data_IF_980113367275
#
_entry.id   IF_980113367275
#
_cell.length_a   1.000
_cell.length_b   1.000
_cell.length_c   1.000
_cell.angle_alpha   90.00
_cell.angle_beta   90.00
_cell.angle_gamma   90.00
#
_symmetry.space_group_name_H-M   'P 1'
#
loop_
_entity.id
_entity.type
_entity.pdbx_description
1 polymer ?
#
# COMPACT_ATOMS: atom_id res chain seq x y z
N UNK A 1 1.21 -13.87 -38.43
CA UNK A 1 0.71 -14.49 -37.41
C UNK A 1 1.89 -13.39 -36.13
N UNK A 2 1.13 -12.36 -35.92
CA UNK A 2 1.55 -11.00 -34.97
C UNK A 2 0.22 -10.61 -34.09
N UNK A 3 0.11 -11.16 -32.94
CA UNK A 3 -0.66 -11.33 -31.73
C UNK A 3 -0.07 -11.28 -30.45
N UNK A 4 1.49 -10.87 -30.33
CA UNK A 4 2.48 -11.58 -29.17
C UNK A 4 2.96 -11.05 -28.50
N UNK A 5 2.98 -9.75 -28.82
CA UNK A 5 4.05 -8.67 -27.76
C UNK A 5 2.88 -7.64 -26.97
N UNK A 6 1.69 -7.81 -27.19
CA UNK A 6 0.78 -6.66 -26.71
C UNK A 6 0.53 -7.22 -24.91
N UNK A 7 0.75 -8.37 -24.74
CA UNK A 7 0.62 -9.25 -23.68
C UNK A 7 1.43 -9.22 -22.33
N UNK A 8 2.58 -9.51 -23.08
CA UNK A 8 3.65 -9.38 -21.73
C UNK A 8 3.87 -8.00 -21.13
N UNK A 9 3.75 -6.79 -22.29
CA UNK A 9 3.69 -5.53 -21.38
C UNK A 9 2.77 -4.97 -20.39
N UNK A 10 1.40 -5.70 -20.64
CA UNK A 10 0.61 -5.52 -19.52
C UNK A 10 0.63 -6.38 -18.17
N UNK A 11 1.43 -7.22 -18.55
CA UNK A 11 1.67 -8.01 -17.05
C UNK A 11 2.84 -7.66 -16.08
N UNK A 12 4.22 -6.91 -16.61
CA UNK A 12 5.30 -6.31 -15.86
C UNK A 12 4.49 -5.37 -15.84
N UNK A 13 3.73 -4.05 -15.66
CA UNK A 13 3.07 -3.35 -15.48
C UNK A 13 2.61 -3.46 -13.97
N UNK A 14 1.37 -4.44 -14.39
CA UNK A 14 0.57 -4.84 -13.45
C UNK A 14 1.36 -5.27 -12.06
N UNK A 15 2.19 -6.18 -12.34
CA UNK A 15 3.53 -6.29 -11.16
C UNK A 15 4.11 -5.89 -10.70
N UNK A 16 4.42 -4.69 -11.33
CA UNK A 16 4.98 -3.27 -10.84
C UNK A 16 4.26 -2.42 -9.68
N UNK A 17 3.32 -2.11 -10.71
CA UNK A 17 1.89 -1.10 -9.76
C UNK A 17 1.84 -2.06 -8.79
N UNK A 18 1.66 -3.35 -8.55
CA UNK A 18 1.69 -4.41 -7.02
C UNK A 18 2.52 -4.54 -6.38
N UNK A 19 3.93 -4.16 -6.94
CA UNK A 19 5.43 -4.23 -5.63
C UNK A 19 4.99 -2.58 -5.19
N UNK A 20 4.63 -1.73 -6.21
CA UNK A 20 4.65 -0.25 -5.49
C UNK A 20 3.53 -0.13 -4.18
N UNK A 21 2.47 -0.96 -5.16
CA UNK A 21 1.51 -1.19 -3.16
C UNK A 21 1.23 -1.68 -2.09
N UNK A 22 2.52 -2.58 -2.28
CA UNK A 22 2.93 -3.96 -1.15
C UNK A 22 3.86 -3.01 -0.49
N UNK A 23 4.68 -1.91 -0.96
CA UNK A 23 5.36 -1.63 -0.63
C UNK A 23 5.16 -0.26 0.13
N UNK A 24 4.21 0.62 -0.38
CA UNK A 24 3.71 1.86 0.11
C UNK A 24 2.94 1.47 1.52
N UNK A 25 2.12 -0.11 1.45
CA UNK A 25 1.41 -0.62 2.62
C UNK A 25 2.65 -0.80 3.82
N UNK A 26 3.33 -1.55 3.57
CA UNK A 26 4.54 -1.88 4.89
C UNK A 26 5.50 -0.20 4.96
N UNK A 27 6.00 0.42 4.04
CA UNK A 27 6.40 1.51 4.68
C UNK A 27 5.20 2.30 6.06
N UNK A 28 3.70 2.54 5.20
CA UNK A 28 2.44 2.35 5.75
C UNK A 28 2.90 2.35 7.57
N UNK A 29 2.38 0.81 7.54
CA UNK A 29 2.10 -0.09 8.52
C UNK A 29 3.21 0.22 9.72
N UNK A 30 4.69 0.42 9.14
CA UNK A 30 6.03 0.80 10.36
C UNK A 30 5.48 2.26 10.89
N UNK A 31 5.68 2.93 9.68
CA UNK A 31 5.27 4.59 10.18
C UNK A 31 4.30 4.82 11.02
N UNK A 32 2.95 4.29 11.04
CA UNK A 32 1.71 4.17 11.99
C UNK A 32 2.38 3.96 13.16
N UNK A 33 2.99 2.48 13.11
CA UNK A 33 3.21 1.62 14.49
C UNK A 33 4.27 2.58 15.49
N UNK A 34 5.16 3.26 14.63
CA UNK A 34 5.92 3.77 15.04
C UNK A 34 5.49 4.85 15.87
N UNK A 35 4.68 5.97 15.50
CA UNK A 35 4.09 6.57 15.63
C UNK A 35 3.17 6.85 16.84
N UNK A 36 2.47 5.77 16.86
CA UNK A 36 1.06 5.25 17.47
C UNK A 36 1.72 4.96 19.32
N UNK A 37 0.81 5.04 20.03
CA UNK A 37 1.02 4.78 21.14
C UNK A 37 0.68 3.30 21.64
N UNK A 38 1.38 2.28 22.72
CA UNK A 38 1.29 0.96 22.89
C UNK A 38 -0.22 0.37 22.98
N UNK A 39 -1.02 1.41 23.44
CA UNK A 39 -2.21 1.38 23.40
C UNK A 39 -2.59 1.10 21.92
N UNK A 40 -2.79 1.69 21.15
CA UNK A 40 -3.19 2.08 19.69
C UNK A 40 -2.53 0.87 19.15
N UNK A 41 -1.18 0.69 19.27
CA UNK A 41 -0.40 -0.19 18.52
C UNK A 41 -1.01 -1.76 18.39
N UNK A 42 -1.48 -2.02 19.64
CA UNK A 42 -1.98 -3.10 20.09
C UNK A 42 -3.27 -2.88 19.39
N UNK A 43 -3.91 -2.11 19.60
CA UNK A 43 -5.86 -2.13 18.76
C UNK A 43 -5.69 -2.79 17.50
N UNK A 44 -4.43 -1.79 16.66
CA UNK A 44 -4.16 -2.14 15.24
C UNK A 44 -3.77 -3.01 15.08
N UNK A 45 -2.85 -3.92 15.71
CA UNK A 45 -2.14 -5.26 15.74
C UNK A 45 -3.62 -6.80 15.68
N UNK A 46 -4.19 -6.00 17.02
CA UNK A 46 -5.41 -7.12 17.24
C UNK A 46 -6.47 -6.89 15.92
N UNK A 47 -6.64 -6.28 15.42
CA UNK A 47 -7.48 -5.49 14.45
C UNK A 47 -7.47 -6.23 13.33
N UNK A 48 -5.96 -6.13 12.95
CA UNK A 48 -5.59 -6.99 10.90
C UNK A 48 -5.44 -8.33 11.41
N UNK A 49 -5.37 -9.11 12.68
CA UNK A 49 -5.12 -10.70 13.20
C UNK A 49 -6.58 -10.95 13.33
N UNK A 50 -7.23 -10.31 13.33
CA UNK A 50 -8.79 -10.73 13.48
C UNK A 50 -9.56 -10.53 12.21
N UNK A 51 -9.16 -9.91 11.44
CA UNK A 51 -10.02 -9.48 9.84
C UNK A 51 -8.90 -9.85 8.84
N UNK A 52 -7.98 -10.97 8.93
CA UNK A 52 -6.85 -10.73 7.96
C UNK A 52 -7.40 -11.73 6.68
N UNK A 53 -8.56 -12.57 7.29
CA UNK A 53 -9.50 -13.23 5.98
C UNK A 53 -10.61 -12.23 5.19
N UNK A 54 -10.49 -11.08 5.64
CA UNK A 54 -11.22 -10.42 5.10
C UNK A 54 -10.99 -9.18 3.72
N UNK A 55 -11.84 -9.75 2.53
CA UNK A 55 -11.45 -9.30 1.71
C UNK A 55 -11.40 -7.76 1.48
N UNK A 56 -12.04 -7.16 1.97
CA UNK A 56 -12.12 -5.60 2.86
C UNK A 56 -11.24 -4.97 3.50
N UNK A 57 -10.11 -6.00 4.10
CA UNK A 57 -9.48 -5.43 5.60
C UNK A 57 -8.68 -4.13 5.38
N UNK A 58 -8.22 -3.98 3.88
CA UNK A 58 -7.54 -2.45 3.94
C UNK A 58 -8.50 -1.30 3.95
N UNK A 59 -9.95 -1.49 3.37
CA UNK A 59 -11.14 -0.28 3.43
C UNK A 59 -11.14 -0.65 5.12
N UNK A 60 -11.44 -1.39 5.76
CA UNK A 60 -11.79 -1.18 7.18
C UNK A 60 -10.69 -0.64 8.22
N UNK A 61 -9.54 -0.62 7.69
CA UNK A 61 -8.54 -0.04 8.63
C UNK A 61 -8.61 1.31 8.18
N UNK A 62 -8.82 1.71 7.05
CA UNK A 62 -8.63 3.27 6.98
C UNK A 62 -9.68 3.87 7.57
N UNK A 63 -10.85 2.68 7.10
CA UNK A 63 -12.28 3.60 8.13
C UNK A 63 -11.79 3.71 9.38
N UNK A 64 -11.26 2.53 9.98
CA UNK A 64 -11.46 2.78 11.83
C UNK A 64 -9.96 3.38 12.16
N UNK A 65 -9.13 3.45 11.36
CA UNK A 65 -7.73 4.34 11.65
C UNK A 65 -7.39 5.61 10.56
N UNK A 66 -7.53 6.63 11.05
CA UNK A 66 -7.91 8.39 9.93
C UNK A 66 -6.75 8.35 9.81
N UNK A 67 -5.48 7.95 11.06
CA UNK A 67 -4.49 8.71 11.06
C UNK A 67 -3.22 7.44 9.88
N UNK A 68 -3.47 6.00 9.70
CA UNK A 68 -2.81 5.43 8.88
C UNK A 68 -3.72 5.65 7.67
N UNK A 69 -4.53 5.72 7.63
CA UNK A 69 -5.22 6.24 5.97
C UNK A 69 -4.32 7.65 5.35
N UNK A 70 -4.15 8.57 6.39
CA UNK A 70 -3.15 9.89 6.01
C UNK A 70 -1.81 9.30 5.49
N UNK A 71 -1.48 8.40 6.36
CA UNK A 71 -0.04 8.21 6.12
C UNK A 71 0.50 7.17 5.18
N UNK A 72 -0.50 6.77 4.78
CA UNK A 72 -0.77 5.71 3.62
C UNK A 72 -0.67 6.26 2.38
N UNK A 73 -1.80 7.35 2.21
CA UNK A 73 -2.20 8.41 0.76
C UNK A 73 -0.80 9.05 0.59
N UNK A 74 0.01 9.81 2.02
CA UNK A 74 1.23 10.15 1.64
C UNK A 74 2.12 9.15 1.27
N UNK A 75 2.65 8.08 1.34
CA UNK A 75 3.37 7.28 1.07
C UNK A 75 3.17 6.93 -0.79
N UNK A 76 1.86 6.79 -0.82
CA UNK A 76 1.43 6.85 -2.12
C UNK A 76 1.80 7.81 -3.18
N UNK A 77 2.13 9.14 -2.65
CA UNK A 77 2.08 10.27 -3.42
C UNK A 77 3.68 10.72 -3.22
N UNK A 78 4.32 9.94 -2.33
CA UNK A 78 5.81 10.04 -2.21
C UNK A 78 6.15 9.16 -3.71
N UNK A 79 5.77 7.73 -3.73
CA UNK A 79 6.50 6.62 -4.68
C UNK A 79 6.29 7.47 -6.02
N UNK A 80 4.90 8.26 -6.05
CA UNK A 80 4.26 8.47 -7.43
C UNK A 80 5.39 9.57 -8.10
N UNK A 81 5.68 10.50 -6.65
CA UNK A 81 6.77 11.81 -7.14
C UNK A 81 7.60 11.16 -7.59
N UNK A 82 8.39 10.36 -7.32
CA UNK A 82 9.45 9.33 -7.54
C UNK A 82 9.34 8.92 -8.38
N UNK A 83 8.68 7.91 -9.06
CA UNK A 83 8.59 7.57 -10.17
C UNK A 83 8.83 8.88 -11.09
N UNK A 84 7.54 9.64 -11.28
CA UNK A 84 7.68 10.88 -12.36
C UNK A 84 9.33 11.16 -12.17
N UNK A 85 9.80 11.19 -11.18
CA UNK A 85 11.62 12.05 -11.37
C UNK A 85 12.11 11.03 -12.22
N UNK A 86 11.90 9.45 -12.37
CA UNK A 86 12.15 8.54 -12.58
C UNK A 86 12.17 8.28 -14.28
N UNK A 87 10.83 8.79 -14.55
CA UNK A 87 10.45 8.84 -16.28
C UNK A 87 10.95 9.58 -16.35
N UNK A 88 10.95 11.17 -16.17
CA UNK A 88 11.72 12.49 -16.54
C UNK A 88 13.39 12.07 -16.82
N UNK A 89 14.04 11.06 -16.55
CA UNK A 89 15.81 11.00 -16.90
C UNK A 89 15.92 10.75 -18.12
#
# INVERSE_FOLDING_TARGET
MSDDQTKNKTDEGEILLNEIGSLALESANLKYLTAASEEEQAEFVDFVEKNESDEDLLIKMLEKFPEFEKILTQEMKEIQEDLKLIEDL
#
